data_IF_799891168195
#
_entry.id   IF_799891168195
#
_cell.length_a   1.000
_cell.length_b   1.000
_cell.length_c   1.000
_cell.angle_alpha   90.00
_cell.angle_beta   90.00
_cell.angle_gamma   90.00
#
_symmetry.space_group_name_H-M   'P 1'
#
loop_
_entity.id
_entity.type
_entity.pdbx_description
1 polymer ?
#
# COMPACT_ATOMS: atom_id res chain seq x y z
N UNK A 1 -6.34 -21.95 0.70
CA UNK A 1 -5.40 -21.13 0.76
C UNK A 1 -5.23 -19.69 0.15
N UNK A 2 -4.33 -18.32 1.42
CA UNK A 2 -4.24 -17.63 0.50
C UNK A 2 -3.49 -17.13 -0.52
N UNK A 3 -3.44 -16.44 -1.61
CA UNK A 3 -2.33 -16.27 -2.66
C UNK A 3 -1.44 -15.66 -1.99
N UNK A 4 -0.07 -16.01 -2.59
CA UNK A 4 1.02 -15.12 -1.97
C UNK A 4 1.75 -14.50 -3.35
N UNK A 5 1.52 -13.18 -3.01
CA UNK A 5 2.22 -12.27 -3.88
C UNK A 5 3.58 -11.79 -3.34
N UNK A 6 4.26 -12.28 -4.96
CA UNK A 6 5.63 -12.20 -4.74
C UNK A 6 6.15 -10.79 -4.69
N UNK A 7 7.14 -11.08 -5.16
CA UNK A 7 8.06 -9.66 -5.45
C UNK A 7 9.08 -9.74 -6.45
N UNK A 8 8.23 -9.59 -7.66
CA UNK A 8 8.70 -9.59 -8.77
C UNK A 8 9.30 -8.63 -9.50
N UNK A 9 9.53 -8.76 -11.04
CA UNK A 9 9.87 -7.61 -11.76
C UNK A 9 9.66 -6.67 -11.94
N UNK A 10 7.86 -7.10 -12.08
CA UNK A 10 7.41 -6.02 -11.96
C UNK A 10 7.06 -5.08 -10.77
N UNK A 11 6.93 -5.66 -9.46
CA UNK A 11 6.70 -5.18 -8.05
C UNK A 11 7.80 -4.43 -7.82
N UNK A 12 9.17 -4.51 -8.99
CA UNK A 12 10.39 -3.92 -8.15
C UNK A 12 10.36 -2.44 -9.19
N UNK A 13 9.81 -2.93 -10.59
CA UNK A 13 9.48 -1.61 -11.03
C UNK A 13 8.72 -0.77 -10.86
N UNK A 14 7.57 -1.50 -10.21
CA UNK A 14 6.44 0.13 -9.38
C UNK A 14 6.89 0.46 -7.96
N UNK A 15 8.31 -0.28 -7.54
CA UNK A 15 8.79 -0.23 -6.10
C UNK A 15 9.45 0.69 -6.30
N UNK A 16 10.44 0.94 -7.79
CA UNK A 16 11.37 1.89 -7.57
C UNK A 16 10.96 3.31 -7.90
N UNK A 17 9.64 3.62 -9.03
CA UNK A 17 9.11 4.54 -9.54
C UNK A 17 8.59 4.99 -8.19
N UNK A 18 7.87 3.85 -7.36
CA UNK A 18 7.00 5.12 -6.10
C UNK A 18 8.17 5.61 -5.05
N UNK A 19 9.17 4.98 -5.25
CA UNK A 19 10.24 5.49 -4.17
C UNK A 19 10.66 6.57 -5.13
N UNK A 20 10.84 6.95 -6.13
CA UNK A 20 11.18 7.84 -6.67
C UNK A 20 10.24 9.18 -6.25
N UNK A 21 9.14 8.82 -6.54
CA UNK A 21 7.87 9.79 -6.62
C UNK A 21 7.70 10.16 -4.96
N UNK A 22 7.50 9.40 -3.78
CA UNK A 22 7.90 9.91 -3.12
C UNK A 22 8.52 10.56 -2.48
N UNK A 23 9.90 10.22 -2.57
CA UNK A 23 11.23 10.78 -2.29
C UNK A 23 11.24 12.91 -2.64
N UNK A 24 10.84 12.45 -4.07
CA UNK A 24 10.71 14.09 -4.50
C UNK A 24 9.50 14.76 -3.90
N UNK A 25 8.44 14.48 -3.35
CA UNK A 25 7.61 15.08 -2.94
C UNK A 25 7.90 15.40 -1.80
N UNK A 26 9.29 14.61 -0.89
CA UNK A 26 9.48 14.29 0.62
C UNK A 26 8.22 13.85 1.54
N UNK A 27 7.77 12.86 0.52
CA UNK A 27 6.24 11.98 1.02
C UNK A 27 7.27 10.40 1.93
N UNK A 28 8.00 10.04 1.95
CA UNK A 28 8.57 8.54 1.80
C UNK A 28 8.21 8.26 2.89
N UNK A 29 8.19 6.76 2.69
CA UNK A 29 6.99 5.71 4.22
C UNK A 29 8.08 5.01 4.16
N UNK A 30 7.97 4.47 4.91
CA UNK A 30 8.39 2.99 5.80
C UNK A 30 8.91 2.01 4.42
N UNK A 31 10.22 1.68 4.60
CA UNK A 31 10.88 0.55 3.68
C UNK A 31 9.88 -0.30 3.53
N UNK A 32 9.21 -1.20 5.04
CA UNK A 32 8.37 -2.44 4.90
C UNK A 32 7.44 -2.00 3.92
N UNK A 33 6.77 -0.89 4.25
CA UNK A 33 5.46 -0.55 3.65
C UNK A 33 5.52 0.19 2.15
N UNK A 34 6.77 0.24 2.31
CA UNK A 34 7.00 0.80 0.68
C UNK A 34 6.76 -0.23 -0.24
N UNK A 35 7.33 -1.54 0.32
CA UNK A 35 7.47 -2.86 -0.43
C UNK A 35 5.84 -3.29 -0.50
N UNK A 36 5.21 -3.36 0.50
CA UNK A 36 3.42 -3.41 0.66
C UNK A 36 2.88 -2.83 -0.59
N UNK A 37 2.59 -1.68 -0.20
CA UNK A 37 2.28 -0.59 -1.44
C UNK A 37 2.70 -0.97 -2.96
N UNK A 38 3.81 -1.46 -2.83
CA UNK A 38 4.02 -1.97 -4.63
C UNK A 38 3.34 -3.17 -4.68
N UNK A 39 3.73 -3.91 -4.10
CA UNK A 39 2.54 -5.29 -4.20
C UNK A 39 1.80 -4.96 -4.50
N UNK A 40 0.83 -4.31 -3.78
CA UNK A 40 -0.70 -4.04 -3.99
C UNK A 40 -0.82 -3.29 -5.24
N UNK A 41 -0.43 -2.13 -5.34
CA UNK A 41 -0.10 -1.19 -6.61
C UNK A 41 -0.06 -2.13 -7.77
N UNK A 42 0.87 -2.66 -8.27
CA UNK A 42 0.84 -4.18 -9.34
C UNK A 42 0.11 -5.38 -9.61
N UNK A 43 -0.13 -5.71 -8.39
CA UNK A 43 -1.29 -6.81 -8.39
C UNK A 43 -2.88 -6.04 -8.50
N UNK A 44 -3.30 -4.53 -8.26
CA UNK A 44 -4.54 -3.80 -8.36
C UNK A 44 -5.35 -4.35 -7.58
N UNK A 45 -4.60 -4.33 -5.98
CA UNK A 45 -5.30 -4.71 -4.46
C UNK A 45 -5.27 -3.64 -3.80
N UNK A 46 -6.10 -3.67 -2.74
CA UNK A 46 -6.06 -2.76 -1.75
C UNK A 46 -5.27 -3.49 -0.68
N UNK A 47 -4.93 -2.30 0.30
CA UNK A 47 -3.96 -2.25 1.61
C UNK A 47 -5.24 -2.51 2.51
N UNK A 48 -5.19 -3.25 3.24
CA UNK A 48 -6.16 -3.17 4.34
C UNK A 48 -5.38 -3.14 5.97
N UNK A 49 -4.92 -2.05 6.56
CA UNK A 49 -4.06 -1.72 7.12
C UNK A 49 -4.73 -0.61 8.50
N UNK A 50 -3.98 -0.82 9.70
CA UNK A 50 -4.61 0.62 10.54
C UNK A 50 -3.40 1.53 10.31
N UNK A 51 -2.83 1.59 9.58
CA UNK A 51 -1.93 2.94 9.43
C UNK A 51 -2.14 3.82 8.14
N UNK A 52 -3.49 3.96 8.31
CA UNK A 52 -3.83 4.62 6.92
C UNK A 52 -3.37 6.13 6.50
N UNK A 53 -2.57 6.80 7.32
CA UNK A 53 -2.23 8.18 6.72
C UNK A 53 -0.79 7.98 6.23
N UNK A 54 0.42 6.88 6.76
CA UNK A 54 1.10 6.46 5.72
C UNK A 54 0.52 6.05 4.46
N UNK A 55 0.05 5.27 4.42
CA UNK A 55 -0.35 4.64 3.18
C UNK A 55 -1.19 5.48 1.96
N UNK A 56 -2.10 6.41 2.28
CA UNK A 56 -2.82 7.28 1.98
C UNK A 56 -1.54 7.94 0.98
N UNK A 57 -0.56 8.11 1.61
CA UNK A 57 0.58 8.97 0.51
C UNK A 57 0.71 8.41 -0.93
N UNK A 58 0.85 7.37 -1.17
CA UNK A 58 0.75 6.57 -2.18
C UNK A 58 -0.58 6.55 -3.20
N UNK A 59 -0.09 7.13 -4.14
CA UNK A 59 -0.45 7.91 -5.48
C UNK A 59 -1.86 6.57 -6.08
N UNK A 60 -2.96 6.36 -5.90
CA UNK A 60 -3.69 5.38 -6.93
C UNK A 60 -3.50 4.13 -5.97
N UNK A 61 -3.02 4.28 -4.94
CA UNK A 61 -3.31 3.26 -3.96
C UNK A 61 -4.53 3.46 -2.94
N UNK A 62 -5.39 2.33 -3.16
CA UNK A 62 -6.74 2.00 -2.84
C UNK A 62 -6.25 1.52 -1.16
N UNK A 63 -6.77 2.21 -0.02
CA UNK A 63 -6.44 2.27 1.32
C UNK A 63 -7.68 1.74 2.18
N UNK A 64 -7.78 1.01 2.99
CA UNK A 64 -8.78 -0.11 4.02
C UNK A 64 -8.46 0.28 4.85
N UNK A 65 -9.20 0.86 5.90
CA UNK A 65 -8.86 1.08 7.76
C UNK A 65 -9.09 0.00 7.87
N UNK A 66 -8.35 -0.08 9.47
CA UNK A 66 -8.51 -1.47 10.29
C UNK A 66 -8.91 -0.53 11.75
N UNK A 67 -9.71 -1.18 12.34
CA UNK A 67 -10.60 -2.08 11.99
C UNK A 67 -11.51 -2.09 11.51
N UNK A 68 -12.04 -2.87 10.38
CA UNK A 68 -13.02 -2.61 9.52
C UNK A 68 -14.47 -2.38 10.19
N UNK A 69 -15.36 -1.25 10.60
CA UNK A 69 -16.34 -1.13 10.74
C UNK A 69 -17.27 -1.53 10.05
N UNK A 70 -18.16 -2.19 10.41
CA UNK A 70 -19.71 -2.45 9.75
C UNK A 70 -20.29 -1.69 10.10
N UNK A 71 -20.83 -1.10 9.15
CA UNK A 71 -21.70 0.37 8.88
C UNK A 71 -22.92 -0.47 9.66
N UNK A 72 -23.29 0.74 11.06
CA UNK A 72 -24.37 0.25 11.70
C UNK A 72 -24.02 -0.25 12.96
N UNK A 73 -22.77 -0.38 13.04
CA UNK A 73 -22.48 -1.66 14.45
C UNK A 73 -21.13 -0.98 14.80
N UNK A 74 -20.96 -0.20 15.29
CA UNK A 74 -19.90 0.56 16.35
C UNK A 74 -20.38 0.15 17.53
N UNK A 75 -19.72 -0.33 17.91
CA UNK A 75 -19.53 0.08 18.47
C UNK A 75 -19.27 0.08 18.95
#
# INVERSE_FOLDING_TARGET
RLPVLDFTTEVARVHAGLFATLARQGRLIGAHDLIIAATALSHDCAVLTSNVSEFERVPGLEVLALPLTVAGKQK
#
